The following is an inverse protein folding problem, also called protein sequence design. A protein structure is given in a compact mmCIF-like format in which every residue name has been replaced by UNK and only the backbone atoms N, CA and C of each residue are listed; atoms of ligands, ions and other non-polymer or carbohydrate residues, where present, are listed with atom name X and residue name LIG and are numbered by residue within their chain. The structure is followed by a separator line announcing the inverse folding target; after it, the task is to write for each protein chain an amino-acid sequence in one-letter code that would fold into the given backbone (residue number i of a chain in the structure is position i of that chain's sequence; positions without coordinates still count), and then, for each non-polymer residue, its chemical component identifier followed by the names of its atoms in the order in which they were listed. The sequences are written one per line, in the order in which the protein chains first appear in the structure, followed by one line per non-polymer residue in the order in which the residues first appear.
data_IF_422459872612
#
_entry.id   IF_422459872612
#
_cell.length_a   1.000
_cell.length_b   1.000
_cell.length_c   1.000
_cell.angle_alpha   90.00
_cell.angle_beta   90.00
_cell.angle_gamma   90.00
#
_symmetry.space_group_name_H-M   'P 1'
#
loop_
_entity.id
_entity.type
_entity.pdbx_description
1 polymer ?
#
# COMPACT_ATOMS: atom_id res chain seq x y z
N UNK A 1 -10.23 -34.27 -11.13
CA UNK A 1 -11.21 -33.30 -10.72
C UNK A 1 -12.27 -34.08 -10.34
N UNK A 2 -12.54 -34.01 -9.54
CA UNK A 2 -14.25 -35.06 -9.13
C UNK A 2 -15.32 -33.77 -8.92
N UNK A 3 -16.00 -34.37 -9.89
CA UNK A 3 -17.40 -33.99 -10.04
C UNK A 3 -18.54 -34.08 -8.44
N UNK A 4 -18.66 -33.37 -7.88
CA UNK A 4 -19.68 -33.19 -7.01
C UNK A 4 -20.79 -33.54 -7.40
N UNK A 5 -22.21 -34.36 -7.52
CA UNK A 5 -23.44 -34.55 -7.58
C UNK A 5 -23.82 -33.82 -7.27
N UNK A 6 -24.83 -32.77 -8.10
CA UNK A 6 -25.78 -31.65 -7.54
C UNK A 6 -27.05 -32.84 -6.55
N UNK A 7 -27.15 -32.08 -5.16
CA UNK A 7 -27.84 -32.77 -4.54
C UNK A 7 -29.34 -31.61 -3.98
N UNK A 8 -30.41 -31.67 -4.70
CA UNK A 8 -31.25 -31.07 -4.30
C UNK A 8 -31.55 -30.44 -2.77
N UNK A 9 -32.02 -29.25 -2.64
CA UNK A 9 -32.16 -28.81 -0.98
C UNK A 9 -33.23 -29.76 -0.47
N UNK A 10 -33.33 -30.19 0.73
CA UNK A 10 -34.38 -30.40 1.62
C UNK A 10 -35.69 -29.52 1.34
N UNK A 11 -36.92 -30.25 1.07
CA UNK A 11 -38.15 -29.39 1.34
C UNK A 11 -38.38 -28.14 2.38
N UNK A 12 -38.42 -27.22 2.52
CA UNK A 12 -38.66 -26.60 3.59
C UNK A 12 -39.49 -27.27 5.04
N UNK A 13 -39.11 -27.44 5.97
CA UNK A 13 -40.17 -27.56 7.24
C UNK A 13 -41.15 -26.75 7.25
N UNK A 14 -41.33 -25.62 6.75
CA UNK A 14 -42.41 -24.62 7.21
C UNK A 14 -43.61 -25.27 6.04
N UNK A 15 -44.39 -26.21 6.19
CA UNK A 15 -45.82 -26.18 5.19
C UNK A 15 -45.71 -25.00 4.58
N UNK A 16 -46.98 -25.26 4.00
CA UNK A 16 -47.60 -23.93 3.16
C UNK A 16 -48.18 -23.31 4.02
N UNK A 17 -48.05 -21.72 3.74
CA UNK A 17 -48.53 -20.40 4.34
C UNK A 17 -50.37 -20.70 5.02
N UNK A 18 -50.61 -21.55 4.15
CA UNK A 18 -51.95 -21.63 4.27
C UNK A 18 -53.04 -21.57 5.14
N UNK A 19 -52.96 -22.40 6.01
CA UNK A 19 -53.24 -23.13 7.76
C UNK A 19 -53.01 -21.20 8.79
N UNK A 20 -52.85 -20.64 8.46
CA UNK A 20 -52.28 -19.33 9.18
C UNK A 20 -53.95 -18.78 9.54
N UNK A 21 -54.78 -18.81 10.58
CA UNK A 21 -55.80 -18.18 11.26
C UNK A 21 -56.36 -17.39 11.13
N UNK A 22 -57.07 -16.50 10.05
CA UNK A 22 -57.15 -15.29 9.89
C UNK A 22 -57.09 -14.29 11.15
N UNK A 23 -56.35 -13.70 11.01
CA UNK A 23 -56.17 -12.70 12.26
C UNK A 23 -57.23 -11.99 11.48
N UNK A 24 -58.75 -11.51 11.80
CA UNK A 24 -59.40 -10.61 11.83
C UNK A 24 -58.95 -9.55 12.87
N UNK A 25 -58.76 -8.31 12.16
CA UNK A 25 -58.01 -7.01 12.97
C UNK A 25 -58.73 -6.81 13.98
N UNK A 26 -58.40 -6.61 15.23
CA UNK A 26 -58.56 -6.46 16.12
C UNK A 26 -58.91 -4.77 16.13
N UNK A 27 -60.56 -4.76 16.23
CA UNK A 27 -61.04 -3.51 16.61
C UNK A 27 -60.41 -2.48 17.32
N UNK A 28 -60.13 -1.02 16.83
CA UNK A 28 -59.33 -0.41 17.62
C UNK A 28 -59.77 -0.39 18.79
N UNK A 29 -59.50 -0.02 19.97
CA UNK A 29 -60.27 0.57 20.94
C UNK A 29 -60.44 2.04 21.06
N UNK A 30 -62.18 2.30 21.12
CA UNK A 30 -62.57 3.44 21.18
C UNK A 30 -62.33 4.46 21.10
N UNK A 31 -60.69 5.15 22.13
CA UNK A 31 -59.68 6.09 22.74
C UNK A 31 -58.52 6.35 21.69
N UNK A 32 -58.61 5.00 20.58
CA UNK A 32 -57.15 5.44 19.72
C UNK A 32 -56.95 6.88 19.06
N UNK A 33 -56.60 7.41 19.83
CA UNK A 33 -55.91 8.87 18.74
C UNK A 33 -54.56 8.95 18.23
N UNK A 34 -54.61 8.90 17.21
CA UNK A 34 -53.74 8.56 16.15
C UNK A 34 -52.41 9.31 16.79
N UNK A 35 -51.36 8.61 17.20
CA UNK A 35 -50.45 9.71 17.69
C UNK A 35 -49.80 10.69 16.27
N UNK A 36 -49.63 11.70 16.99
CA UNK A 36 -49.47 13.22 16.14
C UNK A 36 -48.23 12.36 14.82
N UNK A 37 -47.95 12.71 13.37
CA UNK A 37 -47.32 12.49 12.24
C UNK A 37 -45.97 12.64 13.13
N UNK A 38 -45.39 11.24 13.39
CA UNK A 38 -43.60 11.57 13.81
C UNK A 38 -43.17 12.51 12.63
N UNK A 39 -42.84 13.80 13.41
CA UNK A 39 -42.02 15.19 12.56
C UNK A 39 -40.68 14.43 12.52
N UNK A 40 -40.29 13.89 10.91
CA UNK A 40 -39.24 13.17 10.93
C UNK A 40 -38.46 14.88 11.10
N UNK A 41 -37.31 14.99 12.40
CA UNK A 41 -36.76 15.78 12.73
C UNK A 41 -35.66 14.77 11.47
N UNK A 42 -35.65 16.21 10.73
CA UNK A 42 -34.35 15.98 9.71
C UNK A 42 -33.70 17.33 10.37
N UNK A 43 -32.84 16.74 11.81
CA UNK A 43 -32.45 17.31 11.87
C UNK A 43 -30.63 17.64 10.78
N UNK A 44 -30.68 18.61 10.41
CA UNK A 44 -29.20 18.36 9.65
C UNK A 44 -28.27 18.25 10.24
N UNK A 45 -27.41 17.02 9.89
CA UNK A 45 -26.96 16.40 10.32
C UNK A 45 -25.44 17.38 10.58
N UNK A 46 -24.68 17.74 11.70
CA UNK A 46 -23.84 19.16 12.00
C UNK A 46 -22.77 18.58 10.92
N UNK A 47 -22.72 19.94 10.22
CA UNK A 47 -21.38 19.54 9.06
C UNK A 47 -20.43 19.01 9.53
N UNK A 48 -19.72 17.71 9.00
CA UNK A 48 -18.60 17.06 9.66
C UNK A 48 -17.22 17.98 9.37
N UNK A 49 -17.02 18.44 10.91
CA UNK A 49 -15.92 18.96 10.87
C UNK A 49 -14.72 18.52 9.79
N UNK A 50 -14.19 19.43 9.37
CA UNK A 50 -13.11 19.16 8.42
C UNK A 50 -12.38 18.56 9.08
N UNK A 51 -12.03 16.95 8.84
CA UNK A 51 -11.28 15.95 9.27
C UNK A 51 -9.58 16.65 9.23
N UNK A 52 -9.17 16.68 10.54
CA UNK A 52 -7.40 17.12 10.47
C UNK A 52 -6.69 16.47 9.68
N UNK A 53 -5.92 17.14 8.79
CA UNK A 53 -5.20 15.90 7.75
C UNK A 53 -3.75 15.62 8.68
N UNK A 54 -3.90 14.69 8.49
CA UNK A 54 -2.32 13.78 8.98
C UNK A 54 -1.14 14.08 7.24
N UNK A 55 -0.01 13.53 8.07
CA UNK A 55 1.00 13.65 7.12
C UNK A 55 1.88 12.60 6.93
N UNK A 56 2.19 12.33 6.06
CA UNK A 56 3.55 10.92 5.32
C UNK A 56 4.32 11.86 4.91
N UNK A 57 5.05 11.47 5.76
CA UNK A 57 6.76 12.09 5.60
C UNK A 57 7.57 11.30 4.87
N UNK A 58 7.48 11.14 3.58
CA UNK A 58 8.34 9.72 2.82
C UNK A 58 9.38 9.99 2.49
N UNK A 59 10.54 9.52 3.32
CA UNK A 59 12.04 9.62 3.12
C UNK A 59 12.77 8.66 1.70
N UNK A 60 12.84 9.25 0.68
CA UNK A 60 13.41 8.50 -0.42
C UNK A 60 15.38 8.63 -0.37
N UNK A 61 15.77 7.32 -0.26
CA UNK A 61 17.15 7.42 0.20
C UNK A 61 17.74 7.77 -0.84
N UNK A 62 18.84 8.48 -0.80
CA UNK A 62 19.79 8.97 -2.67
C UNK A 62 20.72 8.07 -2.13
N UNK A 63 21.31 7.30 -3.37
CA UNK A 63 22.71 6.72 -3.76
C UNK A 63 23.63 7.96 -4.09
N UNK A 64 24.55 7.99 -4.17
CA UNK A 64 25.63 9.62 -4.99
C UNK A 64 25.68 8.58 -6.21
N UNK A 65 25.87 7.27 -6.39
CA UNK A 65 26.81 7.30 -7.69
C UNK A 65 25.63 6.30 -8.26
N UNK A 66 24.26 6.36 -7.95
CA UNK A 66 23.37 5.40 -8.46
C UNK A 66 21.87 6.63 -9.29
N UNK A 67 21.97 7.54 -8.24
CA UNK A 67 20.89 8.26 -8.66
C UNK A 67 20.67 9.07 -10.09
N UNK A 68 21.52 8.87 -10.84
CA UNK A 68 21.68 9.98 -11.94
C UNK A 68 20.92 9.09 -12.96
N UNK A 69 19.63 9.77 -13.65
CA UNK A 69 19.06 9.38 -14.59
C UNK A 69 17.98 8.22 -13.70
N UNK A 70 18.22 7.60 -12.76
CA UNK A 70 17.35 6.91 -11.98
C UNK A 70 15.74 7.91 -11.74
N UNK A 71 14.32 7.71 -11.71
CA UNK A 71 13.48 8.79 -11.29
C UNK A 71 12.77 7.51 -10.23
N UNK A 72 12.34 8.04 -8.93
CA UNK A 72 11.52 7.69 -7.94
C UNK A 72 9.70 7.18 -8.49
N UNK A 73 9.53 6.70 -7.71
CA UNK A 73 7.85 6.35 -8.11
C UNK A 73 7.14 5.95 -6.43
N UNK A 74 6.51 6.37 -6.27
CA UNK A 74 5.53 6.30 -5.07
C UNK A 74 4.37 6.32 -5.53
N UNK A 75 3.66 5.55 -4.72
CA UNK A 75 1.97 5.24 -4.99
C UNK A 75 1.11 4.76 -4.02
N UNK A 76 0.56 5.66 -2.98
CA UNK A 76 -0.78 5.32 -2.16
C UNK A 76 -1.81 4.85 -2.91
N UNK A 77 -2.05 3.50 -2.20
CA UNK A 77 -3.44 2.83 -2.79
C UNK A 77 -3.38 2.71 -4.19
N UNK A 78 -2.47 2.41 -4.94
CA UNK A 78 -2.38 2.54 -6.72
C UNK A 78 -2.34 3.89 -6.89
N UNK A 79 -3.02 5.33 -6.29
CA UNK A 79 -2.54 6.58 -6.99
C UNK A 79 -1.36 6.97 -6.79
N UNK A 80 -0.82 7.26 -8.04
CA UNK A 80 0.72 7.51 -7.94
C UNK A 80 0.70 9.47 -7.27
N UNK A 81 1.80 9.97 -6.91
CA UNK A 81 1.99 10.80 -6.04
C UNK A 81 3.51 11.08 -6.63
N UNK A 82 3.57 12.52 -6.78
CA UNK A 82 4.98 13.06 -7.52
C UNK A 82 5.59 12.72 -6.06
N UNK A 83 7.12 12.63 -5.88
CA UNK A 83 7.92 12.24 -5.06
C UNK A 83 9.58 12.89 -5.85
N UNK A 84 10.32 13.47 -4.98
CA UNK A 84 11.79 13.21 -5.35
C UNK A 84 12.52 12.40 -4.39
N UNK A 85 14.20 12.57 -4.49
CA UNK A 85 14.66 11.84 -3.92
C UNK A 85 15.00 12.75 -2.14
N UNK A 86 15.19 12.19 -0.83
CA UNK A 86 15.45 13.38 -0.32
C UNK A 86 13.59 12.92 0.39
N UNK A 87 13.43 14.00 1.30
CA UNK A 87 12.18 13.91 2.61
C UNK A 87 11.18 14.46 1.35
N UNK A 88 9.74 14.20 1.56
CA UNK A 88 8.96 14.69 0.94
C UNK A 88 7.29 14.59 1.90
N UNK A 89 7.17 15.50 2.05
CA UNK A 89 5.70 15.49 2.92
C UNK A 89 4.87 15.83 2.27
N UNK A 90 3.46 14.62 2.92
CA UNK A 90 2.44 14.41 1.90
C UNK A 90 1.32 14.37 3.09
N UNK A 91 0.36 15.43 2.64
CA UNK A 91 -1.30 15.54 3.05
C UNK A 91 -1.67 14.07 2.73
N UNK A 92 -2.37 13.81 3.81
CA UNK A 92 -3.20 12.62 3.63
C UNK A 92 -4.73 12.70 4.78
N UNK A 93 -5.84 12.55 4.05
CA UNK A 93 -6.93 12.34 5.01
C UNK A 93 -6.93 10.83 6.16
N UNK A 94 -6.83 11.42 7.34
CA UNK A 94 -7.35 10.06 8.31
C UNK A 94 -7.32 8.98 7.32
N UNK A 95 -6.55 7.23 7.80
CA UNK A 95 -7.22 6.45 7.19
C UNK A 95 -5.97 5.82 7.20
N UNK A 96 -6.14 4.19 6.48
CA UNK A 96 -5.53 3.18 6.01
C UNK A 96 -4.54 3.02 4.22
N UNK A 97 -3.24 3.60 4.44
CA UNK A 97 -2.53 3.42 3.25
C UNK A 97 -2.09 1.87 3.19
N UNK A 98 -1.92 2.04 1.56
CA UNK A 98 -0.57 0.73 1.56
C UNK A 98 0.42 1.83 0.59
N UNK A 99 1.41 2.39 0.69
CA UNK A 99 2.64 3.09 0.10
C UNK A 99 3.97 1.69 -0.20
N UNK A 100 3.56 2.10 -1.33
CA UNK A 100 4.33 1.41 -2.73
C UNK A 100 5.16 2.54 -3.50
N UNK A 101 6.82 2.08 -3.21
CA UNK A 101 8.00 3.01 -3.70
C UNK A 101 8.18 1.83 -4.69
N UNK A 102 9.27 2.22 -5.40
CA UNK A 102 9.96 1.77 -7.13
C UNK A 102 10.51 2.67 -7.43
N UNK A 103 11.22 2.25 -8.59
CA UNK A 103 12.70 3.30 -9.30
C UNK A 103 12.44 2.97 -10.78
N UNK A 104 12.61 3.74 -11.47
CA UNK A 104 12.57 3.71 -12.79
C UNK A 104 14.20 4.19 -13.52
N UNK A 105 14.46 2.95 -14.37
CA UNK A 105 15.77 3.60 -15.12
C UNK A 105 15.73 3.17 -16.24
N UNK A 106 15.72 2.28 -17.24
CA UNK A 106 15.25 1.72 -18.12
C UNK A 106 13.97 0.88 -17.78
N UNK A 107 13.72 -0.08 -16.58
CA UNK A 107 12.81 -0.60 -16.52
C UNK A 107 12.15 -0.31 -14.74
N UNK A 108 11.29 -0.83 -14.89
CA UNK A 108 10.64 -0.44 -13.19
C UNK A 108 11.58 -1.72 -12.26
N UNK A 109 12.04 -1.49 -10.55
CA UNK A 109 12.91 -1.96 -10.04
C UNK A 109 13.22 -1.39 -8.59
N UNK A 110 12.95 -2.83 -7.89
CA UNK A 110 13.35 -1.87 -6.42
C UNK A 110 11.84 -1.97 -5.53
N UNK A 111 10.54 -2.70 -6.22
CA UNK A 111 9.61 -2.52 -5.91
C UNK A 111 9.68 -3.24 -4.16
N UNK A 112 8.70 -2.48 -3.71
CA UNK A 112 8.57 -2.41 -1.54
C UNK A 112 7.38 -1.60 -1.62
N UNK A 113 6.48 -2.08 -0.69
CA UNK A 113 5.33 -1.79 -0.13
C UNK A 113 5.07 -2.17 1.53
N UNK A 114 4.78 -0.86 2.15
CA UNK A 114 4.64 -1.05 3.25
C UNK A 114 3.53 -0.19 3.78
N UNK A 115 2.37 -1.04 4.75
CA UNK A 115 1.37 -0.96 5.19
C UNK A 115 1.49 0.50 6.62
N UNK A 116 0.55 1.59 6.25
CA UNK A 116 0.78 2.49 7.48
C UNK A 116 -1.09 2.62 7.75
N UNK A 117 -1.34 3.30 8.81
CA UNK A 117 -2.47 3.99 9.19
C UNK A 117 -2.12 5.32 9.34
N UNK A 118 -2.80 6.62 9.68
CA UNK A 118 -2.39 8.01 9.45
C UNK A 118 -4.25 8.15 10.47
N UNK A 119 -3.63 8.44 11.61
CA UNK A 119 -4.35 9.72 12.59
C UNK A 119 -5.11 10.80 12.25
N UNK A 120 -5.89 11.48 12.77
CA UNK A 120 -5.89 13.06 12.42
C UNK A 120 -4.69 13.90 12.99
N UNK A 121 -4.14 14.45 12.45
CA UNK A 121 -3.54 15.64 13.06
C UNK A 121 -1.63 14.85 12.90
N UNK A 122 -1.72 13.47 12.49
CA UNK A 122 -0.31 12.36 13.08
C UNK A 122 0.69 12.49 11.95
N UNK A 123 1.90 12.32 11.95
CA UNK A 123 2.93 12.85 10.98
C UNK A 123 3.47 11.20 10.81
N UNK A 124 3.10 10.81 9.87
CA UNK A 124 4.15 9.07 10.11
C UNK A 124 5.17 8.99 8.79
N UNK A 125 6.14 8.80 9.49
CA UNK A 125 7.34 8.32 8.50
C UNK A 125 7.65 6.65 8.38
N UNK A 126 8.01 7.07 6.81
CA UNK A 126 8.05 6.02 5.99
C UNK A 126 9.56 6.28 5.30
N UNK A 127 10.54 5.52 5.19
CA UNK A 127 12.19 5.59 4.54
C UNK A 127 11.86 4.28 3.49
N UNK A 128 12.28 4.56 2.07
CA UNK A 128 12.74 3.88 1.72
C UNK A 128 14.02 4.19 1.02
N UNK A 129 14.38 2.86 0.43
CA UNK A 129 16.10 2.36 -0.09
C UNK A 129 16.20 1.31 -1.56
N UNK A 130 16.05 2.64 -2.30
CA UNK A 130 16.02 1.52 -3.56
C UNK A 130 17.53 0.37 -3.42
N UNK A 131 17.46 -0.33 -4.25
CA UNK A 131 18.09 -1.83 -4.44
C UNK A 131 19.89 -1.57 -4.86
N UNK A 132 20.58 -2.06 -4.10
CA UNK A 132 22.15 -1.36 -5.23
C UNK A 132 22.17 -1.93 -6.52
N UNK A 133 21.34 -2.94 -6.90
CA UNK A 133 21.69 -3.76 -8.20
C UNK A 133 20.14 -4.00 -8.54
N UNK A 134 19.43 -4.32 -10.00
CA UNK A 134 18.60 -3.88 -10.62
C UNK A 134 17.77 -5.18 -10.55
N UNK A 135 18.17 -6.01 -9.89
CA UNK A 135 17.55 -8.05 -9.37
C UNK A 135 17.24 -7.64 -8.21
N UNK A 136 17.17 -6.66 -7.39
CA UNK A 136 17.36 -6.72 -5.81
C UNK A 136 15.98 -5.80 -5.69
N UNK A 137 15.25 -6.56 -4.73
CA UNK A 137 14.17 -5.72 -4.37
C UNK A 137 14.34 -4.13 -3.54
N UNK A 138 13.36 -3.25 -3.51
CA UNK A 138 13.52 -2.42 -2.71
C UNK A 138 13.34 -2.53 -0.99
N UNK A 139 13.91 -1.74 -0.25
CA UNK A 139 13.42 -1.93 1.27
C UNK A 139 13.06 -0.68 1.85
N UNK A 140 11.38 -0.80 2.69
CA UNK A 140 11.03 0.38 2.75
C UNK A 140 10.26 -0.19 4.27
N UNK A 141 10.04 0.91 4.98
CA UNK A 141 9.66 0.61 6.46
C UNK A 141 9.52 2.03 7.38
N UNK A 142 9.41 1.80 8.73
CA UNK A 142 8.96 3.52 9.71
C UNK A 142 10.63 3.90 10.22
N UNK A 143 11.62 3.37 9.79
CA UNK A 143 12.55 3.91 9.82
C UNK A 143 13.94 3.70 9.06
N UNK A 144 15.44 4.34 8.41
CA UNK A 144 16.01 4.21 7.91
C UNK A 144 16.20 2.85 7.27
N UNK A 145 16.17 2.71 5.93
CA UNK A 145 16.23 1.17 5.56
C UNK A 145 18.04 0.91 5.07
N UNK A 146 18.37 -0.22 5.26
CA UNK A 146 19.19 -1.04 4.51
C UNK A 146 19.05 -1.19 2.89
N UNK A 147 20.28 -0.98 2.13
CA UNK A 147 20.22 -1.71 0.68
C UNK A 147 20.37 -3.31 0.91
N UNK A 148 19.89 -3.51 0.28
CA UNK A 148 19.80 -5.10 -0.44
C UNK A 148 20.90 -5.10 -1.69
N UNK A 149 22.27 -6.15 -1.82
CA UNK A 149 22.48 -6.34 -3.05
C UNK A 149 23.94 -5.14 -3.10
N UNK A 150 24.43 -4.17 -1.56
CA UNK A 150 25.71 -3.61 -1.60
C UNK A 150 26.72 -4.74 -1.68
N UNK A 151 26.22 -5.83 -1.17
CA UNK A 151 27.62 -6.89 -0.84
C UNK A 151 28.58 -7.42 -2.26
N UNK A 152 27.01 -7.86 -2.68
CA UNK A 152 27.34 -8.08 -4.22
C UNK A 152 27.95 -7.47 -5.10
N UNK A 153 27.31 -6.10 -5.10
CA UNK A 153 27.80 -5.13 -6.30
C UNK A 153 29.61 -4.90 -5.58
N UNK A 154 29.62 -4.85 -4.54
CA UNK A 154 31.37 -5.13 -3.30
C UNK A 154 32.10 -5.75 -4.20
N UNK A 155 31.57 -7.13 -4.52
CA UNK A 155 31.86 -8.62 -4.62
C UNK A 155 32.44 -8.48 -6.27
N UNK A 156 31.60 -7.69 -6.99
CA UNK A 156 31.36 -7.99 -8.37
C UNK A 156 32.63 -6.88 -9.02
N UNK A 157 32.57 -5.64 -7.79
CA UNK A 157 33.52 -4.38 -8.26
C UNK A 157 34.60 -5.06 -8.32
N UNK A 158 35.13 -5.51 -6.94
CA UNK A 158 36.42 -6.14 -6.17
C UNK A 158 37.18 -7.32 -7.67
N UNK A 159 36.24 -8.04 -8.00
CA UNK A 159 36.26 -8.92 -9.13
C UNK A 159 36.63 -8.83 -10.19
N UNK A 160 36.38 -7.30 -11.12
CA UNK A 160 36.82 -6.35 -12.32
C UNK A 160 37.58 -5.75 -11.99
N UNK A 161 38.38 -5.10 -10.77
CA UNK A 161 39.42 -4.68 -10.68
C UNK A 161 40.82 -5.67 -10.44
N UNK A 162 40.08 -6.87 -9.86
CA UNK A 162 41.22 -7.89 -10.15
C UNK A 162 41.71 -8.05 -11.20
N UNK A 163 40.83 -8.73 -12.07
CA UNK A 163 40.88 -9.09 -13.48
C UNK A 163 41.79 -7.79 -14.14
N UNK A 164 41.79 -6.57 -13.96
CA UNK A 164 42.18 -5.50 -14.70
C UNK A 164 43.39 -5.47 -14.07
N UNK A 165 43.82 -5.86 -13.28
CA UNK A 165 45.11 -5.66 -11.99
C UNK A 165 46.04 -6.31 -12.91
N UNK A 166 45.26 -8.28 -13.40
CA UNK A 166 45.85 -9.02 -13.54
C UNK A 166 46.46 -9.30 -15.30
N UNK A 167 45.21 -8.75 -16.09
CA UNK A 167 45.95 -8.24 -17.71
C UNK A 167 46.69 -6.91 -17.22
N UNK A 168 46.70 -5.90 -16.39
CA UNK A 168 48.04 -5.16 -16.88
C UNK A 168 49.11 -5.49 -16.27
N UNK A 169 49.06 -6.55 -15.51
CA UNK A 169 50.25 -6.94 -15.08
C UNK A 169 51.02 -8.47 -15.88
N UNK A 170 49.96 -9.13 -16.57
CA UNK A 170 50.38 -9.96 -17.64
C UNK A 170 50.86 -8.82 -18.67
N UNK A 171 50.67 -7.84 -19.31
CA UNK A 171 51.47 -7.10 -20.03
C UNK A 171 52.25 -6.58 -19.87
N UNK A 172 52.63 -6.08 -18.73
CA UNK A 172 53.69 -5.60 -17.86
C UNK A 172 54.60 -6.77 -18.44
N UNK A 173 54.98 -7.88 -17.86
CA UNK A 173 55.76 -8.98 -17.59
C UNK A 173 56.23 -9.29 -19.64
N UNK A 174 55.07 -9.27 -20.36
CA UNK A 174 55.01 -9.42 -21.68
C UNK A 174 56.25 -8.21 -22.38
N UNK A 175 56.02 -6.99 -21.92
CA UNK A 175 56.33 -5.96 -22.55
C UNK A 175 58.09 -5.91 -21.97
N UNK A 176 58.24 -6.68 -20.58
CA UNK A 176 59.57 -6.49 -20.03
C UNK A 176 60.81 -7.64 -20.53
N UNK A 177 60.24 -9.14 -21.26
CA UNK A 177 60.97 -9.71 -21.16
C UNK A 177 60.98 -9.88 -22.73
#
# INVERSE_FOLDING_TARGET
MTDIPWQPLPPDPLGPWDDLPAHSPARPPADFRPAPPAESFHQPLPPKAPAEVGYLRFHMQRTWWITTGIKPILTLNGTPVKVTYGENTIPLQPGRYVVEASQVWKSHHGHASYPITIEPGEVVDVWYAGPATLSHKGSIGPSEQHRDGLRNAYVLLLGVLGVLYAAMFAVVLVTWN
#
